data_IF_879463612910
#
_entry.id   IF_879463612910
#
_cell.length_a   1.000
_cell.length_b   1.000
_cell.length_c   1.000
_cell.angle_alpha   90.00
_cell.angle_beta   90.00
_cell.angle_gamma   90.00
#
_symmetry.space_group_name_H-M   'P 1'
#
loop_
_entity.id
_entity.type
_entity.pdbx_description
1 polymer ?
#
# COMPACT_ATOMS: atom_id res chain seq x y z
N UNK A 1 3.69 27.36 -42.42
CA UNK A 1 4.01 27.12 -41.02
C UNK A 1 2.85 27.47 -40.24
N UNK A 2 2.55 26.42 -39.92
CA UNK A 2 1.74 26.48 -38.38
C UNK A 2 1.24 24.60 -37.83
N UNK A 3 1.96 24.02 -37.62
CA UNK A 3 1.22 23.02 -36.89
C UNK A 3 0.95 23.13 -35.67
N UNK A 4 -0.46 23.01 -35.24
CA UNK A 4 -0.85 22.98 -34.22
C UNK A 4 -0.58 22.12 -33.05
N UNK A 5 0.57 22.28 -32.36
CA UNK A 5 0.98 21.24 -31.36
C UNK A 5 -0.11 22.00 -29.96
N UNK A 6 -0.59 20.95 -29.42
CA UNK A 6 -1.23 20.76 -27.92
C UNK A 6 -1.86 19.27 -27.80
N UNK A 7 -1.59 18.66 -26.97
CA UNK A 7 -2.21 17.50 -25.94
C UNK A 7 -1.73 17.08 -24.96
N UNK A 8 -1.28 18.44 -24.18
CA UNK A 8 -0.57 18.15 -22.52
C UNK A 8 -1.68 17.27 -22.13
N UNK A 9 -1.68 16.23 -21.82
CA UNK A 9 -2.27 14.86 -21.09
C UNK A 9 -1.20 15.41 -19.84
N UNK A 10 -2.03 16.09 -19.26
CA UNK A 10 -1.93 16.17 -17.62
C UNK A 10 -1.80 14.86 -16.93
N UNK A 11 -1.22 13.76 -16.80
CA UNK A 11 -1.29 12.82 -16.38
C UNK A 11 -1.44 13.24 -14.49
N UNK A 12 -2.80 13.41 -14.18
CA UNK A 12 -2.62 14.03 -12.60
C UNK A 12 -1.90 12.00 -12.16
N UNK A 13 -0.88 12.45 -11.77
CA UNK A 13 -0.45 11.17 -10.98
C UNK A 13 -1.30 11.57 -9.40
N UNK A 14 -2.21 10.90 -9.17
CA UNK A 14 -3.26 10.97 -7.76
C UNK A 14 -2.47 10.33 -7.30
N UNK A 15 -1.92 10.63 -6.91
CA UNK A 15 -1.19 9.50 -5.06
C UNK A 15 -1.96 8.42 -4.66
N UNK A 16 -2.40 7.43 -5.28
CA UNK A 16 -2.78 6.10 -4.63
C UNK A 16 -2.27 5.92 -3.40
N UNK A 17 -3.00 6.69 -2.68
CA UNK A 17 -2.60 6.27 -1.44
C UNK A 17 -3.42 5.14 -0.75
N UNK A 18 -1.85 4.30 -1.18
CA UNK A 18 -1.80 2.37 -0.85
C UNK A 18 -2.48 2.66 0.80
N UNK A 19 -3.33 2.48 1.43
CA UNK A 19 -3.48 2.08 2.90
C UNK A 19 -2.67 0.75 2.88
N UNK A 20 -1.62 0.34 2.64
CA UNK A 20 -1.26 -1.45 3.16
C UNK A 20 -1.31 -1.22 4.53
N UNK A 21 -2.37 -2.18 5.27
CA UNK A 21 -2.35 -2.84 6.17
C UNK A 21 -1.06 -3.85 6.52
N UNK A 22 -0.58 -3.74 7.49
CA UNK A 22 0.43 -5.37 8.05
C UNK A 22 -0.34 -5.82 9.51
N UNK A 23 -0.30 -7.12 9.48
CA UNK A 23 -0.69 -8.20 10.21
C UNK A 23 0.45 -8.30 11.42
N UNK A 24 0.24 -8.26 12.53
CA UNK A 24 1.50 -9.10 13.31
C UNK A 24 1.69 -10.48 13.74
N UNK A 25 2.32 -11.09 12.99
CA UNK A 25 2.90 -12.68 13.28
C UNK A 25 2.19 -13.37 14.59
N UNK A 26 1.95 -12.63 15.39
CA UNK A 26 2.56 -13.50 16.82
C UNK A 26 0.64 -12.92 17.33
N UNK A 27 0.41 -11.52 17.54
CA UNK A 27 -0.62 -11.10 18.14
C UNK A 27 -1.96 -10.80 17.18
N UNK A 28 -1.37 -10.88 15.47
CA UNK A 28 -2.59 -10.41 14.47
C UNK A 28 -3.07 -8.77 14.67
N UNK A 29 -2.06 -8.21 15.34
CA UNK A 29 -2.74 -6.53 14.85
C UNK A 29 -2.34 -5.97 13.78
N UNK A 30 -3.89 -5.45 13.33
CA UNK A 30 -3.16 -5.27 12.29
C UNK A 30 -2.76 -3.04 12.64
N UNK A 31 -1.77 -2.93 11.48
CA UNK A 31 -1.41 -1.78 11.80
C UNK A 31 -0.97 -0.99 10.14
N UNK A 32 -1.15 0.11 9.86
CA UNK A 32 -0.77 0.70 8.89
C UNK A 32 0.62 1.16 8.64
N UNK A 33 1.05 1.00 7.00
CA UNK A 33 2.49 1.74 7.13
C UNK A 33 2.62 3.33 7.71
N UNK A 34 2.05 3.96 7.10
CA UNK A 34 2.42 5.31 8.26
C UNK A 34 2.78 4.99 10.00
N UNK A 35 2.19 4.01 10.69
CA UNK A 35 2.65 3.84 12.31
C UNK A 35 3.99 3.20 11.85
N UNK A 36 4.29 2.04 11.62
CA UNK A 36 5.02 1.36 11.21
C UNK A 36 6.60 2.61 10.89
N UNK A 37 6.21 3.48 10.07
CA UNK A 37 7.70 4.39 9.91
C UNK A 37 7.76 5.72 10.86
N UNK A 38 6.39 5.82 11.56
CA UNK A 38 6.67 6.73 12.62
C UNK A 38 7.74 6.36 13.82
N UNK A 39 7.50 4.97 13.95
CA UNK A 39 9.06 4.48 14.70
C UNK A 39 9.70 4.18 14.76
N UNK A 40 10.92 4.55 15.11
CA UNK A 40 12.25 4.24 14.90
C UNK A 40 12.90 2.90 14.69
N UNK A 41 11.94 1.87 15.16
CA UNK A 41 12.13 0.42 15.06
C UNK A 41 10.74 -0.02 14.51
N UNK A 42 10.40 -1.15 13.30
CA UNK A 42 9.88 -1.72 12.90
C UNK A 42 9.03 -2.97 13.70
N UNK A 43 8.36 -2.24 14.97
CA UNK A 43 7.70 -3.14 16.01
C UNK A 43 6.28 -3.30 16.16
N UNK A 44 6.06 -4.24 16.83
CA UNK A 44 4.60 -4.52 16.99
C UNK A 44 4.81 -4.36 19.00
N UNK A 45 3.20 -3.40 19.02
CA UNK A 45 3.23 -3.37 20.35
C UNK A 45 3.36 -4.70 21.40
N UNK A 46 3.29 -5.98 21.01
CA UNK A 46 3.53 -7.40 21.65
C UNK A 46 5.44 -7.29 21.80
N UNK A 47 6.02 -6.37 21.11
CA UNK A 47 7.25 -6.59 21.03
C UNK A 47 7.97 -7.18 19.78
N UNK A 48 7.34 -8.56 18.91
CA UNK A 48 7.30 -8.75 17.79
C UNK A 48 7.75 -8.19 16.68
N UNK A 49 8.81 -8.41 15.56
CA UNK A 49 9.35 -7.60 14.65
C UNK A 49 8.46 -8.07 13.06
N UNK A 50 7.91 -9.46 13.37
CA UNK A 50 7.55 -9.68 11.83
C UNK A 50 6.00 -9.35 11.54
N UNK A 51 5.87 -8.87 10.16
CA UNK A 51 4.03 -8.88 9.95
C UNK A 51 4.29 -8.61 8.32
N UNK A 52 2.97 -9.76 7.98
CA UNK A 52 2.79 -10.20 7.09
C UNK A 52 1.81 -8.92 6.26
N UNK A 53 1.53 -8.74 4.90
CA UNK A 53 1.07 -7.78 4.09
C UNK A 53 -0.29 -8.26 4.24
N UNK A 54 -1.21 -7.82 4.73
CA UNK A 54 -2.73 -7.90 4.71
C UNK A 54 -2.96 -7.78 3.27
N UNK A 55 -3.76 -9.02 2.95
CA UNK A 55 -4.79 -9.13 1.39
C UNK A 55 -5.51 -7.78 1.07
N UNK A 56 -5.45 -7.24 -0.46
CA UNK A 56 -6.21 -6.11 -0.35
C UNK A 56 -7.41 -6.38 -0.90
N UNK A 57 -8.43 -5.65 -0.29
CA UNK A 57 -10.23 -5.78 -0.84
C UNK A 57 -9.89 -5.74 -2.23
N UNK A 58 -9.12 -5.74 -2.93
CA UNK A 58 -9.43 -6.00 -4.51
C UNK A 58 -10.11 -7.41 -4.71
N UNK A 59 -10.89 -7.94 -5.71
CA UNK A 59 -11.43 -8.99 -5.77
C UNK A 59 -9.76 -9.62 -7.08
N UNK A 60 -9.91 -10.56 -6.85
CA UNK A 60 -8.66 -10.94 -8.22
C UNK A 60 -9.29 -12.34 -8.63
N UNK A 61 -9.65 -12.28 -10.03
CA UNK A 61 -10.34 -13.24 -10.80
C UNK A 61 -9.40 -14.39 -11.30
N UNK A 62 -9.43 -15.55 -10.53
CA UNK A 62 -8.82 -16.65 -10.72
C UNK A 62 -9.61 -17.60 -12.25
N UNK A 63 -8.65 -17.43 -12.93
CA UNK A 63 -9.64 -18.54 -13.97
C UNK A 63 -9.42 -20.12 -13.76
N UNK A 64 -10.08 -21.08 -13.30
CA UNK A 64 -9.85 -22.44 -13.40
C UNK A 64 -9.70 -22.98 -14.37
N UNK A 65 -8.27 -23.80 -14.40
CA UNK A 65 -8.04 -24.45 -15.70
C UNK A 65 -7.58 -25.52 -14.53
#
# INVERSE_FOLDING_TARGET
MSEPNQDNITIEEKPANFSVAYACMRCGTHVSQSELTRLPEIKCICGFRVFTKVRPPVVKTVKAF
#
